data_IF_682406516003
#
_entry.id   IF_682406516003
#
_cell.length_a   1.000
_cell.length_b   1.000
_cell.length_c   1.000
_cell.angle_alpha   90.00
_cell.angle_beta   90.00
_cell.angle_gamma   90.00
#
_symmetry.space_group_name_H-M   'P 1'
#
loop_
_entity.id
_entity.type
_entity.pdbx_description
1 polymer ?
#
# COMPACT_ATOMS: atom_id res chain seq x y z
N UNK A 1 46.33 32.34 -20.80
CA UNK A 1 47.16 31.85 -21.17
C UNK A 1 47.07 30.50 -20.51
N UNK A 2 46.94 29.22 -21.38
CA UNK A 2 47.86 28.52 -22.59
C UNK A 2 48.61 27.76 -21.85
N UNK A 3 49.06 26.38 -21.58
CA UNK A 3 50.20 25.71 -22.27
C UNK A 3 49.14 23.67 -21.21
N UNK A 4 48.85 23.25 -22.27
CA UNK A 4 49.80 22.01 -23.46
C UNK A 4 51.19 22.23 -21.90
N UNK A 5 51.27 20.75 -21.92
CA UNK A 5 51.56 19.96 -22.77
C UNK A 5 51.22 18.37 -22.06
N UNK A 6 50.73 16.89 -23.20
CA UNK A 6 51.65 15.71 -22.98
C UNK A 6 52.62 15.60 -22.35
N UNK A 7 52.93 14.19 -21.20
CA UNK A 7 52.53 12.98 -22.37
C UNK A 7 52.92 11.81 -21.30
N UNK A 8 52.15 10.27 -21.65
CA UNK A 8 52.76 8.81 -21.84
C UNK A 8 52.78 8.19 -20.66
N UNK A 9 51.70 7.71 -20.01
CA UNK A 9 51.97 6.13 -20.29
C UNK A 9 51.35 5.33 -19.28
N UNK A 10 51.19 4.30 -18.66
CA UNK A 10 50.09 3.24 -19.68
C UNK A 10 49.00 2.12 -18.60
N UNK A 11 48.52 1.47 -19.54
CA UNK A 11 47.88 0.30 -19.31
C UNK A 11 46.24 0.29 -18.14
N UNK A 12 45.43 -0.16 -18.47
CA UNK A 12 44.99 -1.70 -18.80
C UNK A 12 43.69 -1.29 -18.99
N UNK A 13 43.44 -1.62 -20.49
CA UNK A 13 41.43 -1.73 -20.40
C UNK A 13 41.30 -3.59 -21.22
N UNK A 14 40.55 -3.85 -20.48
CA UNK A 14 40.51 -5.47 -21.11
C UNK A 14 39.09 -5.35 -20.70
N UNK A 15 38.50 -5.26 -23.09
CA UNK A 15 37.31 -5.58 -23.19
C UNK A 15 37.51 -6.80 -23.86
N UNK A 16 36.92 -7.76 -23.93
CA UNK A 16 36.70 -8.97 -24.51
C UNK A 16 35.97 -8.84 -25.38
N UNK A 17 35.81 -8.38 -26.58
CA UNK A 17 34.88 -8.79 -27.94
C UNK A 17 35.19 -9.84 -28.17
N UNK A 18 34.75 -11.22 -28.84
CA UNK A 18 34.69 -12.15 -28.96
C UNK A 18 35.14 -11.84 -30.69
N UNK A 19 36.07 -12.05 -31.11
CA UNK A 19 36.89 -12.03 -32.17
C UNK A 19 36.60 -13.74 -32.90
N UNK A 20 35.59 -13.49 -34.31
CA UNK A 20 35.56 -14.82 -34.98
C UNK A 20 36.65 -14.99 -36.03
N UNK A 21 37.22 -16.32 -35.61
CA UNK A 21 37.79 -17.47 -36.56
C UNK A 21 37.21 -17.90 -37.42
N UNK A 22 38.26 -17.44 -38.67
CA UNK A 22 37.53 -18.10 -39.50
C UNK A 22 38.31 -19.25 -39.81
N UNK A 23 36.82 -20.13 -40.72
CA UNK A 23 37.01 -21.33 -41.21
C UNK A 23 38.21 -21.77 -41.97
N UNK A 24 39.36 -22.60 -41.72
CA UNK A 24 40.01 -23.02 -42.41
C UNK A 24 38.69 -24.37 -43.43
N UNK A 25 39.44 -24.68 -44.78
CA UNK A 25 38.77 -25.89 -44.92
C UNK A 25 39.38 -26.60 -44.43
N UNK A 26 38.53 -27.86 -43.68
CA UNK A 26 38.88 -29.14 -43.07
C UNK A 26 39.12 -29.99 -44.11
N UNK A 27 40.32 -30.17 -44.43
CA UNK A 27 40.47 -31.58 -45.27
C UNK A 27 39.15 -33.04 -45.18
N UNK A 28 39.32 -33.66 -46.39
CA UNK A 28 37.74 -34.93 -46.47
C UNK A 28 38.41 -36.03 -45.14
N UNK A 29 37.51 -36.25 -44.20
CA UNK A 29 37.90 -37.36 -43.37
C UNK A 29 38.61 -38.75 -44.10
N UNK A 30 39.70 -38.49 -45.28
CA UNK A 30 40.40 -40.17 -44.67
C UNK A 30 40.74 -40.13 -43.78
N UNK A 31 40.12 -41.27 -43.15
CA UNK A 31 40.84 -42.27 -42.47
C UNK A 31 39.30 -42.83 -41.54
N UNK A 32 38.54 -43.64 -42.04
CA UNK A 32 37.91 -44.51 -40.78
C UNK A 32 38.04 -45.07 -40.16
N UNK A 33 39.57 -45.96 -40.70
CA UNK A 33 40.30 -47.13 -39.98
C UNK A 33 40.92 -46.95 -39.02
N UNK A 34 41.70 -45.45 -38.72
CA UNK A 34 42.96 -45.46 -37.68
C UNK A 34 41.67 -45.33 -36.13
N UNK A 35 40.69 -44.66 -36.34
CA UNK A 35 40.30 -44.22 -35.35
C UNK A 35 39.21 -45.53 -34.65
N UNK A 36 38.97 -46.05 -35.57
CA UNK A 36 38.53 -47.38 -35.07
C UNK A 36 39.16 -48.60 -34.54
N UNK A 37 40.65 -48.50 -34.70
CA UNK A 37 41.63 -49.23 -34.22
C UNK A 37 42.36 -48.72 -33.13
N UNK A 38 42.41 -47.16 -33.07
CA UNK A 38 43.04 -46.49 -31.61
C UNK A 38 41.86 -46.74 -30.51
N UNK A 39 40.10 -46.50 -30.82
CA UNK A 39 39.50 -47.08 -30.01
C UNK A 39 39.35 -48.62 -29.61
N UNK A 40 40.31 -49.63 -30.18
CA UNK A 40 40.14 -50.68 -29.54
C UNK A 40 41.59 -50.99 -28.87
N UNK A 41 42.41 -49.88 -29.01
CA UNK A 41 43.55 -49.97 -28.39
C UNK A 41 43.79 -49.42 -27.14
N UNK A 42 42.61 -48.46 -26.68
CA UNK A 42 42.44 -48.05 -25.87
C UNK A 42 40.97 -47.53 -25.46
N UNK A 43 40.29 -49.02 -25.09
CA UNK A 43 38.81 -48.95 -24.47
C UNK A 43 38.84 -48.32 -22.91
N UNK A 44 40.03 -48.72 -22.23
CA UNK A 44 40.02 -47.69 -21.37
C UNK A 44 40.10 -45.96 -21.16
N UNK A 45 40.19 -45.60 -22.33
CA UNK A 45 39.75 -44.17 -22.58
C UNK A 45 38.38 -43.82 -22.85
N UNK A 46 38.14 -44.73 -24.00
CA UNK A 46 36.91 -44.46 -23.82
C UNK A 46 35.58 -44.45 -22.68
N UNK A 47 35.88 -45.75 -21.36
CA UNK A 47 35.30 -46.02 -20.47
C UNK A 47 35.79 -44.54 -19.81
N UNK A 48 36.73 -44.46 -19.50
CA UNK A 48 37.17 -43.09 -18.73
C UNK A 48 36.27 -42.01 -18.98
N UNK A 49 36.11 -41.55 -20.45
CA UNK A 49 35.62 -40.15 -21.06
C UNK A 49 34.08 -40.96 -20.44
N UNK A 50 33.24 -41.82 -20.39
CA UNK A 50 31.84 -42.37 -20.50
C UNK A 50 31.36 -42.11 -18.99
N UNK A 51 32.33 -42.33 -18.02
CA UNK A 51 32.76 -42.80 -16.61
C UNK A 51 32.83 -40.82 -16.32
N UNK A 52 33.94 -40.25 -16.83
CA UNK A 52 33.61 -38.61 -16.65
C UNK A 52 32.73 -37.69 -16.73
N UNK A 53 32.01 -38.73 -17.73
CA UNK A 53 30.83 -37.68 -18.51
C UNK A 53 29.62 -38.46 -17.12
N UNK A 54 29.61 -39.55 -16.49
CA UNK A 54 28.69 -39.66 -16.11
C UNK A 54 28.88 -39.46 -14.54
N UNK A 55 30.07 -39.08 -14.13
CA UNK A 55 30.00 -38.18 -13.02
C UNK A 55 30.04 -36.67 -13.09
N UNK A 56 30.26 -36.18 -14.07
CA UNK A 56 29.54 -34.95 -14.40
C UNK A 56 28.55 -34.18 -14.41
N UNK A 57 27.69 -35.65 -14.82
CA UNK A 57 26.29 -35.44 -15.01
C UNK A 57 25.37 -35.29 -13.62
N UNK A 58 25.96 -35.63 -12.83
CA UNK A 58 25.78 -36.25 -11.59
C UNK A 58 25.88 -34.82 -10.66
N UNK A 59 27.23 -34.45 -10.82
CA UNK A 59 27.57 -32.90 -10.17
C UNK A 59 26.79 -32.04 -10.62
N UNK A 60 26.47 -32.03 -12.06
CA UNK A 60 25.08 -30.88 -12.43
C UNK A 60 23.63 -31.65 -11.93
N UNK A 61 23.19 -32.99 -11.45
CA UNK A 61 22.05 -33.34 -10.90
C UNK A 61 22.33 -32.45 -9.33
N UNK A 62 22.99 -32.56 -8.95
CA UNK A 62 23.31 -32.20 -7.41
C UNK A 62 23.66 -30.70 -7.13
N UNK A 63 24.01 -30.43 -8.40
CA UNK A 63 23.77 -28.37 -8.51
C UNK A 63 22.50 -28.37 -8.58
N UNK A 64 22.05 -28.69 -9.91
CA UNK A 64 20.36 -28.22 -9.65
C UNK A 64 19.66 -29.01 -8.79
N UNK A 65 19.40 -29.86 -7.76
CA UNK A 65 19.29 -30.49 -6.61
C UNK A 65 19.05 -28.93 -5.55
N UNK A 66 20.25 -28.39 -5.47
CA UNK A 66 21.18 -27.37 -4.68
C UNK A 66 20.13 -25.82 -4.86
N UNK A 67 20.52 -25.84 -6.41
CA UNK A 67 19.48 -24.26 -6.82
C UNK A 67 17.99 -24.82 -6.89
N UNK A 68 17.28 -25.64 -6.74
CA UNK A 68 15.75 -25.78 -6.50
C UNK A 68 15.86 -25.72 -5.23
N UNK A 69 16.05 -26.07 -4.64
CA UNK A 69 15.90 -25.69 -2.62
C UNK A 69 16.21 -24.66 -2.59
N UNK A 70 17.37 -23.89 -3.24
CA UNK A 70 17.44 -22.05 -2.96
C UNK A 70 16.33 -21.34 -3.56
N UNK A 71 15.63 -21.98 -4.90
CA UNK A 71 14.59 -21.00 -5.65
C UNK A 71 13.23 -21.62 -4.57
N UNK A 72 13.06 -22.65 -3.69
CA UNK A 72 11.84 -23.11 -2.78
C UNK A 72 12.07 -22.28 -1.68
N UNK A 73 13.01 -22.28 -0.79
CA UNK A 73 13.40 -21.33 0.30
C UNK A 73 13.29 -19.78 -0.45
N UNK A 74 13.62 -19.26 -1.10
CA UNK A 74 13.37 -17.78 -1.61
C UNK A 74 12.06 -17.33 -1.64
N UNK A 75 11.21 -18.54 -2.59
CA UNK A 75 9.95 -18.13 -3.46
C UNK A 75 8.99 -18.73 -1.45
N UNK A 76 9.30 -18.93 -0.58
CA UNK A 76 8.55 -19.54 0.77
C UNK A 76 9.00 -18.18 1.25
N UNK A 77 9.63 -17.18 1.72
CA UNK A 77 9.78 -16.16 2.31
C UNK A 77 9.70 -15.03 1.57
N UNK A 78 9.69 -14.97 0.17
CA UNK A 78 9.25 -14.02 -0.27
C UNK A 78 7.33 -14.05 -0.22
N UNK A 79 7.12 -15.16 -0.49
CA UNK A 79 5.47 -15.32 0.14
C UNK A 79 5.04 -15.10 1.34
N UNK A 80 6.08 -15.25 2.04
CA UNK A 80 5.64 -14.87 4.14
C UNK A 80 5.71 -13.09 3.67
N UNK A 81 6.69 -12.78 3.06
CA UNK A 81 6.65 -11.33 3.14
C UNK A 81 5.33 -10.69 2.40
N UNK A 82 4.95 -11.34 1.60
CA UNK A 82 4.17 -10.85 0.49
C UNK A 82 2.48 -11.18 1.45
N UNK A 83 2.65 -12.02 2.41
CA UNK A 83 1.12 -11.71 3.02
C UNK A 83 1.13 -11.01 4.33
N UNK A 84 2.21 -11.42 4.99
CA UNK A 84 2.50 -10.25 5.84
C UNK A 84 1.99 -8.66 5.49
N UNK A 85 2.66 -8.19 4.39
CA UNK A 85 2.44 -7.12 3.45
C UNK A 85 0.55 -6.51 3.50
N UNK A 86 0.04 -7.76 2.87
CA UNK A 86 -1.08 -7.89 2.69
C UNK A 86 -1.51 -7.69 4.02
N UNK A 87 -1.59 -8.52 5.18
CA UNK A 87 -2.31 -8.71 5.55
C UNK A 87 -2.23 -6.83 6.97
N UNK A 88 -0.77 -6.69 6.86
CA UNK A 88 -0.45 -5.31 7.56
C UNK A 88 -1.45 -3.71 6.80
N UNK A 89 -1.72 -4.17 5.03
CA UNK A 89 -2.49 -3.43 4.50
C UNK A 89 -3.87 -3.47 4.75
N UNK A 90 -4.47 -4.58 5.11
CA UNK A 90 -6.02 -5.02 5.30
C UNK A 90 -6.25 -3.67 7.00
N UNK A 91 -5.44 -4.81 7.49
CA UNK A 91 -5.44 -3.81 9.23
C UNK A 91 -5.09 -2.69 8.91
N UNK A 92 -4.85 -1.85 7.93
CA UNK A 92 -4.81 -0.51 8.13
C UNK A 92 -5.72 0.17 7.39
N UNK A 93 -6.36 -0.80 6.58
CA UNK A 93 -7.75 -0.44 5.92
C UNK A 93 -8.85 -0.73 6.85
N UNK A 94 -8.84 -1.68 7.99
CA UNK A 94 -9.89 -2.12 8.94
C UNK A 94 -9.35 -0.77 9.98
N UNK A 95 -8.56 -0.77 10.04
CA UNK A 95 -8.29 0.84 11.21
C UNK A 95 -9.17 1.72 10.51
N UNK A 96 -8.61 2.38 9.46
CA UNK A 96 -9.50 3.50 8.55
C UNK A 96 -10.60 3.02 8.68
N UNK A 97 -11.59 2.24 8.18
CA UNK A 97 -13.10 2.17 8.50
C UNK A 97 -13.58 2.51 9.55
N UNK A 98 -12.86 1.76 10.72
CA UNK A 98 -13.15 1.90 12.18
C UNK A 98 -12.95 3.34 12.63
N UNK A 99 -12.07 3.98 12.03
CA UNK A 99 -12.34 5.56 12.44
C UNK A 99 -13.23 6.35 11.74
N UNK A 100 -13.96 6.05 10.42
CA UNK A 100 -14.54 6.37 9.76
C UNK A 100 -15.83 6.78 10.40
N UNK A 101 -16.27 5.41 10.79
CA UNK A 101 -17.16 4.92 11.12
C UNK A 101 -17.42 5.67 12.55
N UNK A 102 -16.35 5.38 13.76
CA UNK A 102 -16.56 6.10 14.66
C UNK A 102 -16.58 7.68 14.75
N UNK A 103 -15.88 8.42 14.11
CA UNK A 103 -16.29 9.34 13.69
C UNK A 103 -17.56 9.92 12.99
N UNK A 104 -18.22 9.02 12.36
CA UNK A 104 -19.61 9.23 11.86
C UNK A 104 -20.67 8.98 13.10
N UNK A 105 -20.57 7.86 13.93
CA UNK A 105 -21.34 7.91 15.12
C UNK A 105 -21.14 9.05 15.93
N UNK A 106 -19.87 9.64 15.98
CA UNK A 106 -19.53 10.77 17.09
C UNK A 106 -20.70 12.14 16.72
N UNK A 107 -20.67 12.36 15.37
CA UNK A 107 -21.12 13.41 14.66
C UNK A 107 -23.11 13.21 14.77
N UNK A 108 -23.16 11.77 14.40
CA UNK A 108 -24.72 11.57 14.37
C UNK A 108 -25.17 11.67 16.21
N UNK A 109 -24.16 11.57 17.42
CA UNK A 109 -24.22 11.30 18.70
C UNK A 109 -24.45 13.37 18.66
N UNK A 110 -23.76 14.08 18.17
CA UNK A 110 -23.36 15.19 18.75
C UNK A 110 -25.01 16.45 18.14
N UNK A 111 -25.16 15.68 16.96
CA UNK A 111 -26.47 16.43 16.10
C UNK A 111 -27.66 16.15 16.80
N UNK A 112 -27.64 14.66 17.13
CA UNK A 112 -28.92 14.20 17.96
C UNK A 112 -29.00 14.90 19.16
N UNK A 113 -27.77 15.06 20.18
CA UNK A 113 -28.10 16.14 21.59
C UNK A 113 -28.15 17.51 21.14
N UNK A 114 -27.56 18.25 20.09
CA UNK A 114 -28.01 19.39 19.75
C UNK A 114 -29.29 19.83 19.10
N UNK A 115 -30.20 18.86 18.71
CA UNK A 115 -31.63 18.48 18.21
C UNK A 115 -32.61 18.31 19.45
N UNK A 116 -31.95 17.77 20.33
CA UNK A 116 -32.91 17.49 22.27
C UNK A 116 -32.74 18.81 22.73
N UNK A 117 -31.57 19.68 22.45
CA UNK A 117 -31.45 21.06 23.65
C UNK A 117 -32.65 21.52 23.14
N UNK A 118 -32.45 22.02 21.26
CA UNK A 118 -32.66 22.79 20.79
C UNK A 118 -34.86 22.46 21.29
N UNK A 119 -34.58 21.05 21.42
CA UNK A 119 -36.48 21.01 21.23
C UNK A 119 -36.75 21.40 23.00
N UNK A 120 -35.83 20.82 23.77
CA UNK A 120 -35.88 21.43 25.07
C UNK A 120 -36.13 22.81 25.41
N UNK A 121 -35.35 23.30 24.71
CA UNK A 121 -35.51 24.77 24.69
C UNK A 121 -36.96 25.53 24.09
N UNK A 122 -37.15 24.61 22.97
CA UNK A 122 -38.85 25.26 22.26
C UNK A 122 -40.07 24.56 23.21
N UNK A 123 -39.63 23.32 24.07
CA UNK A 123 -40.96 23.05 24.72
C UNK A 123 -40.78 23.97 25.86
N UNK A 124 -40.16 24.39 26.63
CA UNK A 124 -39.56 25.39 27.61
C UNK A 124 -40.53 27.03 27.51
N UNK A 125 -40.21 27.55 25.56
CA UNK A 125 -40.45 28.20 25.74
C UNK A 125 -42.57 28.36 25.55
N UNK A 126 -42.60 27.03 25.04
CA UNK A 126 -44.32 26.84 24.63
C UNK A 126 -44.75 26.71 26.00
N UNK A 127 -44.79 25.89 27.02
CA UNK A 127 -44.75 26.35 28.64
C UNK A 127 -44.74 27.63 28.96
N UNK A 128 -43.82 28.47 28.82
CA UNK A 128 -44.35 30.12 29.14
C UNK A 128 -44.79 30.78 28.68
N UNK A 129 -44.97 30.44 27.23
CA UNK A 129 -46.52 31.26 26.67
C UNK A 129 -47.76 30.23 26.93
N UNK A 130 -48.30 29.41 27.59
CA UNK A 130 -48.94 28.48 27.63
C UNK A 130 -49.22 29.13 29.59
N UNK A 131 -48.42 29.17 29.99
CA UNK A 131 -48.66 29.85 31.38
C UNK A 131 -49.17 31.39 31.24
N UNK A 132 -48.39 32.00 30.48
CA UNK A 132 -49.11 33.22 30.23
C UNK A 132 -50.09 33.67 29.58
N UNK A 133 -50.81 32.72 29.13
CA UNK A 133 -52.16 32.90 28.65
C UNK A 133 -53.29 32.27 29.51
N UNK A 134 -53.07 31.59 30.83
CA UNK A 134 -53.62 31.30 31.50
C UNK A 134 -54.41 32.38 32.53
N UNK A 135 -55.67 31.50 32.77
CA UNK A 135 -56.78 32.84 33.69
C UNK A 135 -56.13 32.89 35.19
N UNK A 136 -55.98 34.00 35.68
CA UNK A 136 -55.58 34.02 36.96
C UNK A 136 -54.34 34.97 37.35
N UNK A 137 -53.36 34.92 36.11
CA UNK A 137 -52.07 35.87 36.77
C UNK A 137 -52.47 37.22 36.53
N UNK A 138 -51.58 37.76 37.71
CA UNK A 138 -51.25 39.18 37.91
C UNK A 138 -50.39 39.75 36.26
N UNK A 139 -50.23 41.08 35.81
CA UNK A 139 -49.87 41.62 35.37
C UNK A 139 -48.78 41.71 34.74
N UNK A 140 -47.90 41.48 36.03
CA UNK A 140 -46.51 41.45 36.27
C UNK A 140 -46.16 40.14 35.85
N UNK A 141 -46.41 38.71 36.24
CA UNK A 141 -46.49 37.54 35.75
C UNK A 141 -46.48 37.36 34.77
N UNK A 142 -47.34 38.12 34.02
CA UNK A 142 -47.58 37.55 32.41
C UNK A 142 -46.43 38.20 31.93
N UNK A 143 -45.98 39.37 32.08
CA UNK A 143 -45.09 40.28 31.58
C UNK A 143 -43.96 39.16 31.73
N UNK A 144 -43.35 38.82 32.85
CA UNK A 144 -42.42 38.07 33.37
C UNK A 144 -42.39 37.13 32.49
N UNK A 145 -43.55 35.84 32.11
CA UNK A 145 -43.55 35.11 31.32
C UNK A 145 -43.17 35.56 29.83
N UNK A 146 -43.73 36.50 29.45
CA UNK A 146 -43.36 37.08 28.05
C UNK A 146 -42.01 37.35 27.92
N UNK A 147 -40.98 38.20 28.52
CA UNK A 147 -39.81 38.08 28.30
C UNK A 147 -38.91 36.95 28.54
N UNK A 148 -39.15 36.35 29.07
CA UNK A 148 -39.14 34.81 29.46
C UNK A 148 -38.93 33.74 28.34
N UNK A 149 -40.12 33.91 27.21
CA UNK A 149 -40.08 33.34 26.40
C UNK A 149 -39.79 33.91 25.16
N UNK A 150 -39.35 35.52 25.43
CA UNK A 150 -38.44 35.97 24.39
C UNK A 150 -37.03 35.21 24.58
N UNK A 151 -36.39 35.53 25.65
CA UNK A 151 -35.05 35.23 25.98
C UNK A 151 -35.12 33.68 25.63
N UNK A 152 -35.65 33.02 25.97
CA UNK A 152 -35.77 31.75 25.22
C UNK A 152 -35.57 31.60 23.76
N UNK A 153 -36.65 31.88 23.26
CA UNK A 153 -36.55 31.97 21.59
C UNK A 153 -35.29 32.54 21.08
N UNK A 154 -34.93 33.62 21.94
CA UNK A 154 -33.53 34.38 21.47
C UNK A 154 -31.94 33.61 21.51
N UNK A 155 -32.45 32.65 22.15
CA UNK A 155 -30.97 31.51 22.24
C UNK A 155 -31.23 30.72 21.14
N UNK A 156 -32.40 30.08 20.72
CA UNK A 156 -32.64 29.37 19.35
C UNK A 156 -31.56 29.76 18.84
N UNK A 157 -31.38 30.78 18.22
CA UNK A 157 -30.34 30.95 16.65
C UNK A 157 -28.76 30.27 17.38
N UNK A 158 -28.39 30.74 18.47
CA UNK A 158 -26.98 30.53 19.40
C UNK A 158 -26.76 29.13 19.40
N UNK A 159 -27.91 28.52 19.69
CA UNK A 159 -27.36 26.94 19.51
C UNK A 159 -27.46 26.63 17.40
N UNK A 160 -27.83 26.89 16.98
CA UNK A 160 -27.79 27.05 15.41
C UNK A 160 -26.56 26.92 15.18
N UNK A 161 -25.75 28.29 15.51
CA UNK A 161 -24.58 28.48 15.50
C UNK A 161 -23.82 27.50 16.38
N UNK A 162 -23.56 27.33 17.08
CA UNK A 162 -22.67 26.24 18.22
C UNK A 162 -22.84 24.78 17.13
N UNK A 163 -24.01 24.12 16.52
CA UNK A 163 -24.46 23.04 16.12
C UNK A 163 -23.29 23.43 15.19
N UNK A 164 -23.26 24.29 14.03
CA UNK A 164 -22.58 25.04 12.99
C UNK A 164 -21.09 24.64 13.11
N UNK A 165 -20.83 25.28 14.52
CA UNK A 165 -19.17 25.32 14.81
C UNK A 165 -18.28 24.21 15.43
N UNK A 166 -19.45 23.39 15.85
CA UNK A 166 -19.60 21.63 16.03
C UNK A 166 -18.79 21.14 14.57
N UNK A 167 -20.18 20.83 13.85
CA UNK A 167 -20.11 20.72 12.77
C UNK A 167 -18.43 20.96 11.82
N UNK A 168 -18.50 22.28 12.03
CA UNK A 168 -16.97 22.78 10.88
C UNK A 168 -15.78 22.41 11.65
N UNK A 169 -15.57 21.93 13.14
CA UNK A 169 -14.17 21.55 14.12
C UNK A 169 -14.42 20.03 13.59
N UNK A 170 -15.69 19.28 13.60
CA UNK A 170 -15.47 18.18 13.49
C UNK A 170 -14.70 17.48 11.45
N UNK A 171 -15.76 18.51 11.00
CA UNK A 171 -15.18 18.23 9.34
C UNK A 171 -13.55 18.51 9.08
N UNK A 172 -13.44 19.53 9.90
CA UNK A 172 -11.68 19.67 9.79
C UNK A 172 -10.70 18.22 10.19
N UNK A 173 -11.39 17.79 11.73
CA UNK A 173 -11.20 16.35 11.90
C UNK A 173 -11.26 15.42 11.33
N UNK A 174 -11.70 15.31 9.78
CA UNK A 174 -11.93 14.45 9.12
C UNK A 174 -10.59 14.05 8.63
N UNK A 175 -10.27 12.37 8.20
CA UNK A 175 -9.41 11.89 8.17
C UNK A 175 -9.19 12.63 6.42
N UNK A 176 -8.60 13.00 5.80
CA UNK A 176 -8.30 12.91 4.31
C UNK A 176 -8.62 11.93 3.81
N UNK A 177 -9.56 11.67 3.10
CA UNK A 177 -9.91 10.39 1.96
C UNK A 177 -9.43 11.05 0.41
N UNK A 178 -7.81 10.41 0.31
CA UNK A 178 -7.36 10.26 -0.62
C UNK A 178 -7.56 9.21 -1.01
N UNK A 179 -8.55 8.88 -2.43
CA UNK A 179 -9.24 8.31 -3.23
C UNK A 179 -7.99 7.41 -3.71
N UNK A 180 -7.28 6.74 -4.35
CA UNK A 180 -6.10 6.43 -5.20
C UNK A 180 -6.63 6.27 -6.03
N UNK A 181 -6.03 6.78 -6.97
CA UNK A 181 -6.03 7.23 -8.68
C UNK A 181 -6.81 6.08 -9.66
N UNK A 182 -6.08 5.15 -8.69
CA UNK A 182 -6.47 3.91 -9.96
C UNK A 182 -7.67 3.48 -10.13
N UNK A 183 -9.00 3.77 -9.04
CA UNK A 183 -10.67 3.38 -9.19
C UNK A 183 -10.85 4.51 -10.19
N UNK A 184 -10.44 5.66 -10.51
CA UNK A 184 -11.00 6.35 -11.85
C UNK A 184 -10.33 5.22 -13.50
N UNK A 185 -10.77 4.83 -13.79
CA UNK A 185 -10.78 3.83 -15.31
C UNK A 185 -10.98 5.21 -16.45
N UNK A 186 -9.84 5.75 -16.68
CA UNK A 186 -9.86 6.67 -18.24
C UNK A 186 -11.00 6.55 -18.93
N UNK A 187 -11.66 7.12 -18.62
CA UNK A 187 -12.92 7.58 -19.54
C UNK A 187 -12.75 7.75 -21.45
#
# INVERSE_FOLDING_TARGET
MKNTESSNSKSNKQSTGIDSIVSAPVPPPTEKGWVTVLQKFNPLGAAAEAYGRTLAYRLECKRIDAELERVRTQAAVVHDAIDKSFQLSMEDLTQRRLSINRFFDTVQGELGQHHLERMTVLKMAERATEHMLSPGLSIEERRNCKELAAELTAQIPIFGDKANQSLQTLLNALPQVKLPDQLLLPS
#
